data_IF_959310089192
#
_entry.id   IF_959310089192
#
_cell.length_a   1.000
_cell.length_b   1.000
_cell.length_c   1.000
_cell.angle_alpha   90.00
_cell.angle_beta   90.00
_cell.angle_gamma   90.00
#
_symmetry.space_group_name_H-M   'P 1'
#
loop_
_entity.id
_entity.type
_entity.pdbx_description
1 polymer ?
#
# COMPACT_ATOMS: atom_id res chain seq x y z
N UNK A 1 34.28 -47.28 9.97
CA UNK A 1 33.81 -47.27 9.83
C UNK A 1 32.44 -47.57 10.75
N UNK A 2 31.60 -46.05 11.25
CA UNK A 2 30.38 -46.52 12.07
C UNK A 2 29.65 -44.89 11.94
N UNK A 3 28.32 -45.45 10.98
CA UNK A 3 27.23 -44.52 10.47
C UNK A 3 26.13 -44.21 11.68
N UNK A 4 26.72 -42.86 12.75
CA UNK A 4 25.48 -42.39 13.59
C UNK A 4 24.87 -40.87 12.62
N UNK A 5 24.09 -40.83 12.85
CA UNK A 5 22.30 -41.26 12.56
C UNK A 5 21.19 -40.17 12.52
N UNK A 6 20.94 -40.36 11.34
CA UNK A 6 19.72 -39.17 10.74
C UNK A 6 18.37 -39.56 11.38
N UNK A 7 18.26 -38.69 12.65
CA UNK A 7 17.15 -38.57 12.82
C UNK A 7 16.75 -37.19 14.18
N UNK A 8 16.61 -36.15 13.94
CA UNK A 8 15.85 -35.09 14.34
C UNK A 8 15.54 -34.09 13.50
N UNK A 9 15.73 -33.84 12.40
CA UNK A 9 14.92 -33.10 11.33
C UNK A 9 13.36 -32.85 10.97
N UNK A 10 12.55 -33.71 11.13
CA UNK A 10 11.24 -33.81 11.00
C UNK A 10 10.16 -33.42 12.02
N UNK A 11 10.17 -33.02 13.15
CA UNK A 11 9.00 -32.58 14.17
C UNK A 11 8.77 -31.53 14.05
N UNK A 12 9.39 -30.40 13.40
CA UNK A 12 9.02 -28.85 13.58
C UNK A 12 8.94 -28.36 12.17
N UNK A 13 8.71 -28.99 10.97
CA UNK A 13 8.35 -28.30 9.86
C UNK A 13 6.94 -27.98 9.42
N UNK A 14 6.08 -28.48 9.90
CA UNK A 14 4.70 -28.70 10.24
C UNK A 14 4.35 -27.42 11.30
N UNK A 15 4.41 -27.07 12.14
CA UNK A 15 3.88 -26.09 13.36
C UNK A 15 4.29 -25.03 13.08
N UNK A 16 5.89 -24.60 12.40
CA UNK A 16 5.98 -23.31 11.28
C UNK A 16 5.31 -22.78 10.03
N UNK A 17 4.59 -24.19 9.30
CA UNK A 17 4.05 -24.02 8.27
C UNK A 17 2.58 -23.02 8.91
N UNK A 18 1.62 -23.86 9.83
CA UNK A 18 0.95 -23.45 10.41
C UNK A 18 0.56 -21.79 10.46
N UNK A 19 1.25 -21.34 11.55
CA UNK A 19 2.00 -20.15 11.54
C UNK A 19 2.39 -18.70 10.62
N UNK A 20 2.26 -19.67 9.41
CA UNK A 20 2.83 -19.00 7.82
C UNK A 20 1.34 -18.76 7.37
N UNK A 21 0.61 -19.60 7.38
CA UNK A 21 -0.91 -19.47 6.88
C UNK A 21 -1.74 -19.09 7.39
N UNK A 22 -2.00 -19.21 9.08
CA UNK A 22 -2.36 -18.00 9.97
C UNK A 22 -2.26 -16.55 9.64
N UNK A 23 -0.58 -16.21 9.39
CA UNK A 23 -0.17 -14.95 8.95
C UNK A 23 -1.05 -14.80 7.08
N UNK A 24 -0.93 -15.11 6.44
CA UNK A 24 -1.24 -14.75 4.90
C UNK A 24 -2.89 -14.68 5.12
N UNK A 25 -3.67 -15.31 5.83
CA UNK A 25 -4.85 -15.44 6.14
C UNK A 25 -5.32 -13.75 6.78
N UNK A 26 -4.62 -13.70 7.98
CA UNK A 26 -4.67 -12.21 8.40
C UNK A 26 -4.62 -10.82 7.62
N UNK A 27 -3.39 -10.99 6.77
CA UNK A 27 -2.98 -9.70 6.22
C UNK A 27 -3.99 -10.10 4.71
N UNK A 28 -4.82 -11.27 4.69
CA UNK A 28 -5.49 -11.11 3.20
C UNK A 28 -6.69 -10.64 4.12
N UNK A 29 -7.00 -10.92 5.11
CA UNK A 29 -8.35 -10.35 6.03
C UNK A 29 -8.20 -8.94 6.13
N UNK A 30 -7.34 -8.37 6.40
CA UNK A 30 -7.42 -6.78 6.50
C UNK A 30 -7.58 -5.84 5.14
N UNK A 31 -6.74 -6.70 4.31
CA UNK A 31 -6.71 -6.35 2.76
C UNK A 31 -8.51 -6.07 2.35
N UNK A 32 -8.95 -7.67 2.50
CA UNK A 32 -10.29 -7.73 2.33
C UNK A 32 -11.42 -6.49 3.62
N UNK A 33 -11.02 -6.54 4.59
CA UNK A 33 -11.38 -5.84 5.49
C UNK A 33 -11.40 -4.04 4.70
N UNK A 34 -10.34 -3.84 4.36
CA UNK A 34 -10.30 -2.07 3.47
C UNK A 34 -11.15 -2.37 2.86
N UNK A 35 -10.92 -3.54 1.68
CA UNK A 35 -12.26 -3.97 0.37
C UNK A 35 -13.51 -3.37 0.96
N UNK A 36 -14.00 -4.48 1.86
CA UNK A 36 -15.35 -4.16 2.59
C UNK A 36 -15.90 -3.03 3.27
N UNK A 37 -15.18 -1.77 3.87
CA UNK A 37 -15.03 -0.64 4.07
C UNK A 37 -15.51 0.32 3.03
N UNK A 38 -14.32 0.07 2.05
CA UNK A 38 -14.36 0.68 0.58
C UNK A 38 -15.62 1.14 0.40
N UNK A 39 -16.04 -0.30 -0.03
CA UNK A 39 -17.34 -1.24 -0.65
C UNK A 39 -19.01 -0.26 -0.16
N UNK A 40 -18.73 -0.83 1.47
CA UNK A 40 -19.75 -0.03 2.08
C UNK A 40 -19.91 1.30 2.24
N UNK A 41 -18.58 2.34 2.35
CA UNK A 41 -18.80 3.80 1.98
C UNK A 41 -19.09 3.84 0.74
N UNK A 42 -19.36 3.53 -0.59
CA UNK A 42 -19.41 3.39 -1.92
C UNK A 42 -21.28 3.30 -1.57
N UNK A 43 -21.36 2.53 -0.94
CA UNK A 43 -22.69 2.20 -0.96
C UNK A 43 -23.58 3.23 -0.34
N UNK A 44 -23.03 3.68 0.71
CA UNK A 44 -23.42 4.33 2.05
C UNK A 44 -23.23 5.90 1.71
N UNK A 45 -22.38 6.54 0.49
CA UNK A 45 -22.04 7.71 -0.16
C UNK A 45 -23.93 7.87 -1.09
N UNK A 46 -24.26 6.34 -1.91
CA UNK A 46 -25.24 6.71 -3.10
C UNK A 46 -26.48 6.77 -1.77
N UNK A 47 -26.65 5.89 -0.46
CA UNK A 47 -27.93 6.50 -0.02
C UNK A 47 -28.18 7.44 1.01
N UNK A 48 -29.44 7.90 1.35
CA UNK A 48 -29.16 9.11 2.67
C UNK A 48 -29.40 7.96 3.87
N UNK A 49 -28.16 9.15 4.39
CA UNK A 49 -27.98 8.68 6.10
C UNK A 49 -29.24 8.74 6.82
N UNK A 50 -30.19 7.59 7.54
CA UNK A 50 -31.22 7.66 7.97
C UNK A 50 -30.09 7.53 9.49
N UNK A 51 -31.73 8.23 11.00
CA UNK A 51 -31.04 8.15 11.90
C UNK A 51 -30.74 6.87 12.94
N UNK A 52 -30.02 7.07 13.52
CA UNK A 52 -30.11 5.48 14.52
C UNK A 52 -31.12 5.29 15.87
N UNK A 53 -31.43 6.65 15.83
CA UNK A 53 -32.56 6.33 17.58
C UNK A 53 -33.59 6.07 17.03
N UNK A 54 -34.48 4.70 18.20
CA UNK A 54 -35.14 4.34 18.44
C UNK A 54 -36.27 4.98 17.84
N UNK A 55 -37.37 4.34 17.01
CA UNK A 55 -38.56 5.80 16.82
C UNK A 55 -38.22 7.04 15.90
N UNK A 56 -36.44 6.92 15.22
CA UNK A 56 -36.55 8.59 14.52
C UNK A 56 -36.26 7.83 12.74
N UNK A 57 -37.78 8.63 12.11
CA UNK A 57 -37.38 8.04 10.76
C UNK A 57 -37.04 9.20 10.02
N UNK A 58 -35.82 10.48 10.54
CA UNK A 58 -35.37 11.11 9.95
C UNK A 58 -33.86 10.57 9.02
N UNK A 59 -33.84 10.95 7.70
CA UNK A 59 -32.55 11.10 6.57
C UNK A 59 -31.80 12.14 6.32
N UNK A 60 -30.81 11.79 5.94
CA UNK A 60 -29.65 12.93 5.82
C UNK A 60 -28.98 12.70 4.40
N UNK A 61 -28.69 13.72 3.64
CA UNK A 61 -28.00 13.88 2.50
C UNK A 61 -26.20 13.21 3.10
N UNK A 62 -26.11 14.16 4.39
CA UNK A 62 -24.57 14.13 4.81
C UNK A 62 -24.90 13.59 6.29
N UNK A 63 -23.52 12.49 6.81
CA UNK A 63 -23.24 12.25 7.30
C UNK A 63 -23.16 12.79 8.53
N UNK A 64 -22.30 13.91 8.42
CA UNK A 64 -22.41 15.17 9.46
C UNK A 64 -23.61 16.08 9.99
N UNK A 65 -24.90 16.18 9.17
CA UNK A 65 -26.29 16.30 9.36
C UNK A 65 -26.78 15.48 9.90
N UNK A 66 -26.81 13.86 10.01
CA UNK A 66 -26.85 12.82 10.56
C UNK A 66 -26.70 12.89 11.80
N UNK A 67 -25.49 13.12 12.27
CA UNK A 67 -24.74 12.65 13.75
C UNK A 67 -24.75 14.30 14.44
N UNK A 68 -25.33 15.04 13.75
CA UNK A 68 -26.08 16.41 14.71
C UNK A 68 -26.69 16.43 15.09
N UNK A 69 -28.33 16.13 14.18
CA UNK A 69 -29.27 15.60 14.61
C UNK A 69 -29.41 14.22 15.76
N UNK A 70 -28.33 13.10 16.01
CA UNK A 70 -28.31 12.05 17.14
C UNK A 70 -27.99 12.52 18.01
N UNK A 71 -27.05 13.85 17.93
CA UNK A 71 -26.72 14.51 18.90
C UNK A 71 -27.60 15.71 19.86
N UNK A 72 -27.87 16.56 18.95
CA UNK A 72 -28.66 17.47 19.41
C UNK A 72 -29.84 17.08 19.79
N UNK A 73 -30.66 15.94 19.12
CA UNK A 73 -32.07 15.54 19.48
C UNK A 73 -32.14 14.17 20.58
N UNK A 74 -31.15 13.18 20.44
CA UNK A 74 -31.23 11.99 21.14
C UNK A 74 -29.97 12.08 22.62
N UNK A 75 -28.99 12.75 22.55
CA UNK A 75 -28.12 12.69 22.83
C UNK A 75 -27.41 11.24 22.58
N UNK A 76 -27.48 10.77 21.53
CA UNK A 76 -27.15 9.28 21.12
C UNK A 76 -25.34 9.03 21.35
N UNK A 77 -24.83 9.85 20.94
CA UNK A 77 -23.33 9.75 20.36
C UNK A 77 -22.92 10.16 22.24
N UNK A 78 -22.94 10.56 23.05
CA UNK A 78 -21.98 10.41 24.32
C UNK A 78 -22.10 9.17 24.80
N UNK A 79 -23.13 8.82 25.36
CA UNK A 79 -23.08 7.45 26.13
C UNK A 79 -22.09 6.02 25.08
N UNK A 80 -22.21 6.43 24.11
CA UNK A 80 -21.43 5.64 23.30
C UNK A 80 -20.10 5.80 23.26
N UNK A 81 -19.59 6.69 23.46
CA UNK A 81 -18.15 7.47 23.84
C UNK A 81 -17.49 6.92 25.46
N UNK A 82 -18.33 6.80 26.36
CA UNK A 82 -18.61 6.52 27.64
C UNK A 82 -18.21 4.62 27.84
N UNK A 83 -18.99 3.96 26.78
CA UNK A 83 -18.89 2.56 26.98
C UNK A 83 -17.55 2.19 26.24
N UNK A 84 -17.21 2.85 24.96
CA UNK A 84 -16.15 2.02 24.34
C UNK A 84 -15.09 2.47 23.77
N UNK A 85 -14.68 3.61 24.60
CA UNK A 85 -13.39 3.62 24.45
C UNK A 85 -12.84 4.52 23.19
N UNK A 86 -13.29 4.19 22.08
CA UNK A 86 -12.92 4.51 20.62
C UNK A 86 -13.28 6.23 20.14
N UNK A 87 -12.18 6.34 19.69
CA UNK A 87 -12.11 7.86 19.28
C UNK A 87 -12.85 8.26 17.91
N UNK A 88 -13.78 7.34 17.15
CA UNK A 88 -14.21 6.86 16.00
C UNK A 88 -15.93 6.28 16.09
N UNK A 89 -16.03 6.94 15.34
CA UNK A 89 -18.00 6.42 14.82
C UNK A 89 -17.80 5.11 14.08
N UNK A 90 -19.03 4.15 14.42
CA UNK A 90 -19.01 3.01 13.79
C UNK A 90 -18.38 3.33 11.54
N UNK A 91 -18.62 4.57 11.21
CA UNK A 91 -18.20 5.01 9.65
C UNK A 91 -16.64 5.45 9.87
N UNK A 92 -16.24 5.68 11.15
CA UNK A 92 -14.47 5.91 10.99
C UNK A 92 -13.81 7.17 11.33
N UNK A 93 -15.29 8.36 11.60
CA UNK A 93 -15.09 9.79 11.72
C UNK A 93 -14.61 9.91 12.92
N UNK A 94 -13.91 10.93 13.26
CA UNK A 94 -13.56 11.44 14.45
C UNK A 94 -14.36 12.22 15.80
N UNK A 95 -15.00 11.74 16.50
CA UNK A 95 -15.79 12.58 16.86
C UNK A 95 -15.12 14.21 18.19
N UNK A 96 -15.97 15.05 18.16
CA UNK A 96 -15.33 16.01 19.20
C UNK A 96 -15.13 15.54 20.14
N UNK A 97 -14.04 15.82 21.12
CA UNK A 97 -13.84 15.10 22.72
C UNK A 97 -14.89 15.83 23.71
N UNK A 98 -14.26 17.27 23.42
CA UNK A 98 -15.16 18.32 23.90
C UNK A 98 -17.19 17.85 24.04
N UNK A 99 -17.87 16.99 23.22
CA UNK A 99 -19.25 16.94 23.08
C UNK A 99 -19.68 17.60 22.70
N UNK A 100 -19.03 18.45 21.67
CA UNK A 100 -19.57 19.52 20.69
C UNK A 100 -20.60 19.18 19.44
N UNK A 101 -21.07 18.03 19.14
CA UNK A 101 -21.73 17.64 17.97
C UNK A 101 -21.09 17.51 16.74
N UNK A 102 -19.90 17.85 16.87
CA UNK A 102 -19.15 17.96 15.51
C UNK A 102 -18.39 16.39 14.89
N UNK A 103 -18.69 15.68 14.37
CA UNK A 103 -17.47 15.04 13.67
C UNK A 103 -16.86 15.63 12.12
N UNK A 104 -15.48 14.44 12.30
CA UNK A 104 -14.42 15.01 11.78
C UNK A 104 -13.79 13.79 10.70
N UNK A 105 -13.29 14.59 9.34
CA UNK A 105 -12.68 12.98 8.67
C UNK A 105 -11.30 12.40 9.04
N UNK A 106 -10.70 13.50 9.62
CA UNK A 106 -9.21 13.45 9.99
C UNK A 106 -9.15 13.80 11.40
N UNK A 107 -7.87 13.28 12.46
CA UNK A 107 -7.37 13.29 13.23
C UNK A 107 -7.22 14.96 13.42
N UNK A 108 -6.58 15.38 12.35
CA UNK A 108 -5.63 16.92 12.26
C UNK A 108 -6.87 17.95 12.11
N UNK A 109 -7.90 17.52 11.55
CA UNK A 109 -9.05 18.79 11.42
C UNK A 109 -9.78 18.59 12.67
N UNK A 110 -10.21 17.37 13.32
CA UNK A 110 -10.99 17.36 14.46
C UNK A 110 -9.45 18.34 15.82
N UNK A 111 -8.15 17.98 15.83
CA UNK A 111 -7.56 18.82 16.94
C UNK A 111 -7.36 19.89 17.10
N UNK A 112 -7.65 20.61 15.48
CA UNK A 112 -7.61 21.93 14.74
C UNK A 112 -8.60 22.70 15.61
N UNK A 113 -10.23 21.92 14.88
CA UNK A 113 -11.11 22.41 15.62
C UNK A 113 -10.96 22.59 17.60
N UNK A 114 -10.82 21.62 17.66
CA UNK A 114 -10.58 21.48 19.60
C UNK A 114 -9.57 22.82 20.14
N UNK A 115 -8.89 22.99 19.47
CA UNK A 115 -7.88 23.79 19.71
C UNK A 115 -8.48 25.36 19.29
N UNK A 116 -9.26 25.66 18.29
CA UNK A 116 -10.15 26.76 18.15
C UNK A 116 -10.91 27.32 19.11
N UNK A 117 -12.21 26.13 18.98
CA UNK A 117 -13.51 26.03 19.98
C UNK A 117 -13.04 26.28 21.57
N UNK A 118 -12.15 24.88 21.63
CA UNK A 118 -12.69 24.47 22.84
C UNK A 118 -11.27 24.84 24.27
N UNK A 119 -10.49 25.17 23.37
CA UNK A 119 -9.22 25.81 24.27
C UNK A 119 -9.65 27.48 24.92
N UNK A 120 -10.52 28.16 24.24
CA UNK A 120 -10.81 28.99 24.53
C UNK A 120 -12.28 28.68 25.86
N UNK A 121 -12.64 27.67 26.00
CA UNK A 121 -14.27 27.39 27.17
C UNK A 121 -13.36 26.03 27.98
N UNK A 122 -12.30 26.13 28.01
CA UNK A 122 -11.52 24.79 29.46
C UNK A 122 -11.98 23.56 29.94
N UNK A 123 -12.62 22.80 28.22
CA UNK A 123 -13.32 21.46 28.63
C UNK A 123 -11.69 20.47 29.41
N UNK A 124 -11.68 20.29 30.49
CA UNK A 124 -11.13 19.16 31.48
C UNK A 124 -10.99 18.04 30.41
N UNK A 125 -9.57 17.11 29.87
CA UNK A 125 -9.77 15.97 29.41
C UNK A 125 -10.13 14.36 30.21
N UNK A 126 -11.09 13.85 30.24
CA UNK A 126 -10.50 13.30 31.04
C UNK A 126 -9.68 11.85 30.84
N UNK A 127 -8.75 11.59 32.08
CA UNK A 127 -7.52 11.12 31.57
C UNK A 127 -7.88 9.41 31.55
N UNK A 128 -7.17 9.01 30.19
CA UNK A 128 -7.20 7.84 29.82
C UNK A 128 -6.65 6.84 31.19
N UNK A 129 -7.35 6.24 31.52
CA UNK A 129 -7.08 5.00 32.52
C UNK A 129 -6.36 3.74 31.50
N UNK A 130 -5.49 3.58 31.15
CA UNK A 130 -5.01 2.54 30.08
C UNK A 130 -5.63 1.28 31.22
N UNK A 131 -6.86 0.45 30.94
CA UNK A 131 -7.15 -1.44 30.90
C UNK A 131 -7.12 -1.61 29.88
N UNK A 132 -7.24 -2.70 28.97
CA UNK A 132 -6.44 -3.99 30.12
C UNK A 132 -5.39 -4.85 28.97
N UNK A 133 -4.75 -5.60 29.40
CA UNK A 133 -3.70 -6.76 28.68
C UNK A 133 -3.20 -6.78 27.26
N UNK A 134 -2.23 -5.54 27.34
CA UNK A 134 -1.28 -5.34 26.82
C UNK A 134 -0.19 -6.56 26.21
N UNK A 135 -0.32 -7.38 25.58
CA UNK A 135 0.80 -8.61 24.99
C UNK A 135 2.08 -7.75 24.51
N UNK A 136 3.30 -7.20 25.68
CA UNK A 136 3.52 -6.51 25.12
C UNK A 136 4.69 -6.87 23.41
N UNK A 137 4.38 -5.82 22.18
CA UNK A 137 5.19 -6.17 21.14
C UNK A 137 6.00 -6.60 20.75
N UNK A 138 6.15 -7.31 19.65
CA UNK A 138 7.93 -8.14 18.91
C UNK A 138 8.53 -7.26 18.19
N UNK A 139 9.11 -6.50 18.02
CA UNK A 139 9.13 -5.64 17.22
C UNK A 139 10.08 -6.25 16.12
N UNK A 140 10.78 -7.29 16.70
CA UNK A 140 12.18 -7.95 15.59
C UNK A 140 11.33 -8.62 14.50
N UNK A 141 9.92 -9.49 15.45
CA UNK A 141 9.03 -10.32 14.95
C UNK A 141 8.17 -9.92 13.92
N UNK A 142 7.95 -8.46 13.87
CA UNK A 142 6.92 -7.80 13.32
C UNK A 142 8.25 -7.39 12.10
N UNK A 143 9.72 -7.06 11.90
CA UNK A 143 10.30 -6.90 11.24
C UNK A 143 10.47 -7.77 10.26
N UNK A 144 10.98 -9.11 10.87
CA UNK A 144 11.17 -9.88 9.65
C UNK A 144 10.28 -10.48 9.12
N UNK A 145 8.70 -10.34 9.51
CA UNK A 145 7.93 -11.25 9.22
C UNK A 145 7.47 -10.12 7.79
N UNK A 146 7.86 -8.49 8.34
CA UNK A 146 7.36 -7.52 7.16
C UNK A 146 8.30 -7.37 6.18
N UNK A 147 9.40 -7.84 6.22
CA UNK A 147 10.86 -7.82 5.38
C UNK A 147 10.40 -9.35 4.42
N UNK A 148 10.08 -10.44 5.23
CA UNK A 148 9.95 -11.59 4.50
C UNK A 148 8.53 -11.43 3.10
N UNK A 149 7.35 -10.95 4.12
CA UNK A 149 6.32 -10.77 2.98
C UNK A 149 6.67 -9.69 2.16
N UNK A 150 7.30 -8.70 2.20
CA UNK A 150 7.64 -7.41 1.01
C UNK A 150 8.72 -8.50 0.54
N UNK A 151 9.60 -9.26 0.76
CA UNK A 151 10.27 -10.11 -0.25
C UNK A 151 9.89 -10.80 -1.30
N UNK A 152 8.83 -11.54 -0.67
CA UNK A 152 7.83 -12.58 -1.30
C UNK A 152 6.92 -11.90 -2.82
N UNK A 153 6.46 -10.17 -2.02
CA UNK A 153 6.16 -9.10 -2.98
C UNK A 153 6.95 -8.96 -4.16
N UNK A 154 8.27 -8.83 -3.81
CA UNK A 154 9.32 -8.30 -4.95
C UNK A 154 9.79 -9.42 -5.43
N UNK A 155 9.82 -10.65 -5.31
CA UNK A 155 9.72 -12.27 -6.12
C UNK A 155 8.82 -12.29 -7.09
N UNK A 156 7.50 -12.33 -6.27
CA UNK A 156 5.88 -12.46 -7.51
C UNK A 156 6.25 -11.27 -8.67
N UNK A 157 6.37 -10.08 -7.96
CA UNK A 157 6.63 -8.76 -9.22
C UNK A 157 7.35 -9.36 -9.90
N UNK A 158 8.70 -9.95 -9.89
CA UNK A 158 9.73 -10.34 -10.84
C UNK A 158 9.40 -11.46 -11.78
N UNK A 159 8.92 -12.45 -11.17
CA UNK A 159 8.33 -13.53 -11.55
C UNK A 159 7.21 -12.89 -13.10
N UNK A 160 6.20 -12.09 -12.44
CA UNK A 160 5.33 -11.43 -13.83
C UNK A 160 6.06 -10.55 -14.74
N UNK A 161 7.19 -9.91 -14.18
CA UNK A 161 8.03 -9.05 -15.47
C UNK A 161 8.33 -10.52 -16.81
N UNK A 162 8.28 -11.48 -16.34
CA UNK A 162 8.43 -12.31 -17.43
C UNK A 162 7.36 -12.37 -18.42
N UNK A 163 5.98 -11.93 -18.11
CA UNK A 163 5.11 -11.86 -19.56
C UNK A 163 3.90 -12.32 -18.67
N UNK A 164 3.74 -11.74 -17.47
CA UNK A 164 2.05 -11.89 -17.09
C UNK A 164 1.44 -11.30 -16.52
N UNK A 165 0.49 -10.34 -17.48
CA UNK A 165 0.40 -9.10 -17.16
C UNK A 165 -1.01 -9.10 -16.19
N UNK A 166 -1.75 -10.35 -16.28
CA UNK A 166 -3.06 -10.37 -15.31
C UNK A 166 -2.78 -10.16 -13.88
N UNK A 167 -1.43 -11.35 -13.54
CA UNK A 167 -0.86 -11.53 -11.97
C UNK A 167 -0.23 -9.95 -12.14
N UNK A 168 0.57 -9.43 -12.47
CA UNK A 168 0.79 -7.94 -12.51
C UNK A 168 0.08 -6.95 -12.64
N UNK A 169 -0.99 -7.03 -12.94
CA UNK A 169 -2.37 -6.26 -12.93
C UNK A 169 -2.84 -6.13 -11.38
N UNK A 170 -2.65 -7.53 -10.61
CA UNK A 170 -3.17 -8.02 -9.37
C UNK A 170 -1.93 -7.24 -8.40
N UNK A 171 -0.93 -7.80 -8.40
CA UNK A 171 0.44 -6.83 -7.76
C UNK A 171 0.48 -5.77 -7.68
N UNK A 172 -0.28 -5.00 -8.87
CA UNK A 172 -0.01 -3.27 -8.85
C UNK A 172 -1.08 -3.24 -7.69
N UNK A 173 -2.35 -3.59 -7.61
CA UNK A 173 -3.35 -3.21 -6.54
C UNK A 173 -2.83 -3.14 -5.42
N UNK A 174 -2.20 -4.18 -4.86
CA UNK A 174 -1.14 -4.30 -3.83
C UNK A 174 -0.20 -2.74 -3.74
N UNK A 175 0.35 -3.07 -4.62
CA UNK A 175 1.99 -1.56 -4.81
C UNK A 175 0.92 -0.19 -4.95
N UNK A 176 -0.39 0.16 -5.25
CA UNK A 176 -0.87 1.04 -4.98
C UNK A 176 -1.19 1.48 -3.00
N UNK A 177 -1.41 0.36 -2.26
CA UNK A 177 -1.21 0.31 -1.28
C UNK A 177 -0.16 0.46 -0.84
N UNK A 178 0.25 -0.12 -1.08
CA UNK A 178 2.20 -0.36 -0.42
C UNK A 178 2.79 1.65 -0.49
N UNK A 179 2.34 1.77 -1.98
CA UNK A 179 3.43 3.35 -2.06
C UNK A 179 2.17 4.24 -1.20
N UNK A 180 1.18 4.50 -1.46
CA UNK A 180 0.12 5.12 -0.50
C UNK A 180 0.52 4.81 1.08
N UNK A 181 0.79 4.39 1.27
CA UNK A 181 0.85 4.04 3.27
C UNK A 181 2.22 4.65 3.12
N UNK A 182 2.98 4.51 2.49
CA UNK A 182 4.97 4.80 2.34
C UNK A 182 4.53 6.54 2.21
N UNK A 183 3.67 6.96 1.51
CA UNK A 183 3.77 8.70 1.02
C UNK A 183 5.05 8.33 -0.07
N UNK A 184 4.78 7.50 -1.05
CA UNK A 184 5.40 7.47 -1.91
C UNK A 184 4.24 7.81 -2.95
N UNK A 185 3.50 9.07 -2.94
CA UNK A 185 3.03 9.87 -4.05
C UNK A 185 2.80 9.73 -5.55
N UNK A 186 3.69 9.82 -6.00
CA UNK A 186 4.58 9.73 -7.38
C UNK A 186 4.26 8.03 -7.99
N UNK A 187 4.55 7.09 -7.38
CA UNK A 187 4.85 6.02 -7.58
C UNK A 187 3.51 5.50 -7.08
N UNK A 188 2.48 5.87 -6.28
CA UNK A 188 1.16 5.79 -6.08
C UNK A 188 0.40 6.34 -7.45
N UNK A 189 0.29 7.54 -7.82
CA UNK A 189 -0.40 8.02 -9.20
C UNK A 189 0.01 7.04 -9.77
N UNK A 190 1.31 6.87 -11.11
CA UNK A 190 1.34 6.12 -11.97
C UNK A 190 0.77 4.72 -11.94
N UNK A 191 0.85 4.41 -10.79
CA UNK A 191 -0.08 3.32 -10.62
C UNK A 191 -1.22 3.01 -10.70
N UNK A 192 -1.92 3.86 -10.20
CA UNK A 192 -3.76 4.52 -9.84
C UNK A 192 -4.19 4.45 -11.23
N UNK A 193 -3.01 5.18 -12.46
CA UNK A 193 -3.60 5.92 -14.00
C UNK A 193 -3.00 4.32 -14.45
N UNK A 194 -2.40 3.35 -14.61
CA UNK A 194 -2.06 2.21 -14.63
C UNK A 194 -3.33 1.45 -14.57
N UNK A 195 -3.88 1.63 -13.40
CA UNK A 195 -4.71 0.69 -12.87
C UNK A 195 -6.61 1.65 -13.65
N UNK A 196 -6.45 2.65 -13.70
CA UNK A 196 -7.83 3.36 -14.24
C UNK A 196 -7.61 3.11 -15.57
N UNK A 197 -6.60 3.07 -16.15
CA UNK A 197 -6.47 3.02 -18.01
C UNK A 197 -7.11 1.76 -18.48
N UNK A 198 -6.75 0.62 -17.99
CA UNK A 198 -6.71 -1.04 -17.83
C UNK A 198 -8.51 -1.08 -17.57
N UNK A 199 -8.97 -0.20 -16.74
CA UNK A 199 -10.58 -0.05 -16.42
C UNK A 199 -11.60 0.40 -17.14
N UNK A 200 -10.85 1.75 -17.71
CA UNK A 200 -11.52 2.83 -18.53
C UNK A 200 -11.62 2.51 -20.46
N UNK A 201 -10.14 1.78 -21.04
CA UNK A 201 -10.20 2.17 -21.85
C UNK A 201 -10.92 0.81 -22.66
N UNK A 202 -11.16 0.93 -24.27
CA UNK A 202 -11.66 -0.04 -24.94
C UNK A 202 -11.25 -1.66 -24.15
N UNK A 203 -11.46 -3.02 -24.74
CA UNK A 203 -11.06 -3.91 -24.18
C UNK A 203 -9.74 -4.33 -25.08
N UNK A 204 -9.20 -4.09 -26.46
CA UNK A 204 -8.85 -4.04 -27.17
C UNK A 204 -7.22 -3.52 -26.96
N UNK A 205 -7.52 -1.94 -26.11
CA UNK A 205 -6.59 -0.90 -26.09
C UNK A 205 -6.30 -1.83 -24.53
N UNK A 206 -6.70 -2.24 -23.81
CA UNK A 206 -6.88 -2.20 -22.18
C UNK A 206 -5.87 -4.06 -22.52
N UNK A 207 -6.19 -4.39 -23.31
CA UNK A 207 -5.56 -5.72 -23.20
C UNK A 207 -3.96 -5.40 -24.38
N UNK A 208 -4.08 -4.60 -24.86
CA UNK A 208 -2.33 -4.06 -25.21
C UNK A 208 -1.74 -3.26 -24.44
N UNK A 209 -2.17 -2.36 -23.43
CA UNK A 209 -1.61 -1.85 -22.54
C UNK A 209 -1.13 -2.90 -21.59
N UNK A 210 -2.18 -3.85 -21.38
CA UNK A 210 -1.70 -5.03 -20.24
C UNK A 210 -0.44 -5.97 -20.69
N UNK A 211 -0.46 -6.46 -22.01
CA UNK A 211 0.42 -7.27 -22.66
C UNK A 211 1.45 -6.64 -23.31
N UNK A 212 1.25 -5.55 -23.29
CA UNK A 212 2.34 -5.03 -24.86
C UNK A 212 4.18 -4.73 -24.05
N UNK A 213 3.38 -4.34 -21.93
CA UNK A 213 4.40 -3.89 -21.23
C UNK A 213 6.18 -5.06 -21.21
N UNK A 214 5.40 -6.51 -21.71
CA UNK A 214 6.43 -7.56 -21.56
C UNK A 214 6.68 -8.08 -23.24
N UNK A 215 6.23 -7.04 -24.01
CA UNK A 215 6.76 -7.14 -25.30
C UNK A 215 8.16 -7.05 -25.27
N UNK A 216 9.26 -7.81 -25.85
CA UNK A 216 10.44 -7.39 -25.99
C UNK A 216 10.93 -7.92 -27.73
N UNK A 217 11.10 -6.98 -28.49
CA UNK A 217 11.71 -6.86 -29.54
C UNK A 217 12.57 -7.47 -30.12
N UNK A 218 13.86 -7.56 -29.25
CA UNK A 218 14.77 -8.11 -29.63
C UNK A 218 15.67 -9.22 -28.68
N UNK A 219 14.51 -9.92 -28.00
CA UNK A 219 14.64 -10.83 -27.34
C UNK A 219 16.16 -10.51 -26.01
N UNK A 220 16.59 -9.55 -25.76
CA UNK A 220 17.62 -8.88 -24.98
C UNK A 220 17.38 -8.97 -23.39
N UNK A 221 17.71 -10.08 -22.90
CA UNK A 221 17.59 -10.23 -21.43
C UNK A 221 17.30 -9.05 -20.34
N UNK A 222 16.15 -8.61 -19.93
CA UNK A 222 15.20 -7.45 -19.28
C UNK A 222 15.99 -6.18 -19.57
N UNK A 223 15.83 -5.55 -20.64
CA UNK A 223 15.60 -4.42 -20.85
C UNK A 223 14.30 -4.03 -21.70
N UNK A 224 13.28 -3.80 -21.12
CA UNK A 224 12.16 -3.05 -21.33
C UNK A 224 12.23 -2.22 -21.90
N UNK A 225 12.17 -1.60 -22.90
CA UNK A 225 12.46 -0.57 -23.97
C UNK A 225 13.65 0.46 -23.10
N UNK A 226 14.43 1.25 -23.43
CA UNK A 226 15.30 2.20 -23.82
C UNK A 226 15.26 3.33 -23.97
N UNK A 227 14.03 3.50 -23.51
CA UNK A 227 12.72 4.69 -23.48
C UNK A 227 13.20 5.38 -21.94
N UNK A 228 14.28 5.12 -21.09
CA UNK A 228 14.44 5.77 -20.28
C UNK A 228 16.37 6.29 -19.93
N UNK A 229 16.55 6.07 -21.23
CA UNK A 229 17.79 6.53 -21.08
C UNK A 229 17.85 7.97 -22.15
N UNK A 230 16.86 8.37 -22.82
CA UNK A 230 16.51 9.54 -23.78
C UNK A 230 16.18 10.40 -22.72
N UNK A 231 14.99 10.20 -21.93
CA UNK A 231 14.36 11.10 -21.10
C UNK A 231 15.05 11.05 -20.04
N UNK A 232 16.13 11.34 -19.75
CA UNK A 232 16.78 11.65 -18.61
C UNK A 232 17.80 13.06 -18.83
N UNK A 233 17.76 13.15 -20.00
CA UNK A 233 18.60 14.29 -20.45
C UNK A 233 17.55 15.64 -21.07
N UNK A 234 16.62 15.26 -21.33
CA UNK A 234 15.04 16.22 -21.79
C UNK A 234 14.61 17.54 -20.32
N UNK A 235 14.75 16.50 -19.56
CA UNK A 235 14.46 17.00 -17.95
C UNK A 235 13.10 18.17 -17.76
N UNK A 236 12.72 19.18 -17.59
CA UNK A 236 11.32 19.67 -17.88
C UNK A 236 11.13 20.54 -19.11
N UNK A 237 12.20 20.12 -20.12
CA UNK A 237 11.50 20.28 -21.68
C UNK A 237 11.15 19.54 -22.63
N UNK A 238 10.96 18.53 -21.87
CA UNK A 238 10.10 17.04 -22.28
C UNK A 238 8.51 17.78 -22.71
N UNK A 239 8.43 17.53 -24.10
CA UNK A 239 7.80 18.01 -25.29
C UNK A 239 7.02 16.69 -25.65
N UNK A 240 5.73 16.60 -26.18
CA UNK A 240 5.57 15.09 -26.83
C UNK A 240 5.77 14.88 -28.21
N UNK A 241 5.74 16.29 -28.60
CA UNK A 241 6.71 16.45 -30.34
C UNK A 241 8.29 15.94 -30.12
N UNK A 242 8.56 16.74 -29.33
CA UNK A 242 10.49 16.28 -28.83
C UNK A 242 10.44 14.73 -28.69
N UNK A 243 9.42 13.77 -27.55
CA UNK A 243 9.52 12.22 -27.62
C UNK A 243 8.88 11.94 -28.50
N UNK A 244 7.94 12.17 -29.22
CA UNK A 244 8.09 11.31 -30.78
C UNK A 244 8.88 10.80 -31.34
N UNK A 245 9.40 12.11 -31.94
CA UNK A 245 10.32 12.25 -32.61
C UNK A 245 11.82 11.43 -32.07
N UNK A 246 12.38 11.55 -30.80
CA UNK A 246 13.25 10.77 -30.15
C UNK A 246 13.11 9.07 -29.96
N UNK A 247 11.73 8.92 -29.79
CA UNK A 247 11.21 7.79 -29.71
C UNK A 247 11.32 6.88 -31.31
N UNK A 248 10.78 7.64 -32.29
CA UNK A 248 11.01 7.43 -33.68
C UNK A 248 12.10 6.93 -34.30
N UNK A 249 13.37 7.77 -33.78
CA UNK A 249 14.85 8.21 -34.10
C UNK A 249 15.66 6.76 -33.23
N UNK A 250 15.02 6.15 -31.98
CA UNK A 250 15.72 5.44 -31.04
C UNK A 250 16.20 4.39 -31.90
N UNK A 251 15.25 3.47 -32.83
CA UNK A 251 15.74 2.72 -33.10
C UNK A 251 16.90 2.74 -34.21
N UNK A 252 16.46 3.62 -35.10
CA UNK A 252 18.03 4.33 -36.27
C UNK A 252 19.14 4.28 -35.30
N UNK A 253 19.13 5.23 -34.21
CA UNK A 253 20.45 5.28 -33.74
C UNK A 253 21.01 4.30 -32.72
N UNK A 254 20.15 3.30 -32.28
CA UNK A 254 20.68 1.89 -31.53
C UNK A 254 21.22 0.64 -32.79
N UNK A 255 20.93 0.82 -33.78
CA UNK A 255 21.11 0.36 -35.17
C UNK A 255 22.88 0.98 -35.59
N UNK A 256 22.96 2.39 -35.09
CA UNK A 256 23.78 2.65 -36.14
C UNK A 256 25.19 2.60 -34.93
N UNK A 257 24.82 2.47 -33.41
CA UNK A 257 25.86 2.32 -32.71
C UNK A 257 26.16 0.62 -32.72
N UNK A 258 25.11 -0.09 -32.70
CA UNK A 258 24.90 -1.62 -32.84
C UNK A 258 26.25 -2.17 -34.00
N UNK A 259 26.09 -1.34 -35.38
CA UNK A 259 27.15 -1.49 -36.16
C UNK A 259 28.19 -0.82 -36.39
N UNK A 260 28.59 0.40 -35.52
CA UNK A 260 29.77 0.98 -34.98
C UNK A 260 30.26 0.02 -34.22
N UNK A 261 29.88 -0.18 -33.32
CA UNK A 261 30.65 -1.69 -31.89
C UNK A 261 30.60 -2.82 -32.94
N UNK A 262 29.98 -3.37 -34.11
CA UNK A 262 30.62 -4.15 -34.45
C UNK A 262 31.77 -3.96 -35.39
N UNK A 263 31.86 -2.66 -36.38
CA UNK A 263 32.73 -2.48 -36.91
C UNK A 263 34.06 -2.53 -36.07
N UNK A 264 34.07 -2.24 -35.23
CA UNK A 264 35.39 -1.55 -34.07
C UNK A 264 35.69 -2.84 -33.28
N UNK A 265 35.00 -3.82 -33.34
CA UNK A 265 35.49 -4.75 -32.53
C UNK A 265 35.44 -4.72 -31.10
N UNK A 266 35.29 -3.64 -30.89
CA UNK A 266 34.32 -3.58 -29.45
C UNK A 266 33.87 -4.55 -29.25
N UNK A 267 34.35 -5.11 -27.95
CA UNK A 267 33.84 -6.41 -26.89
C UNK A 267 33.53 -5.73 -25.68
N UNK A 268 31.77 -5.87 -25.96
CA UNK A 268 31.09 -5.17 -25.08
C UNK A 268 31.82 -4.61 -23.53
N UNK A 269 31.96 -4.10 -22.64
CA UNK A 269 32.65 -3.37 -21.90
C UNK A 269 31.94 -4.61 -20.47
N UNK A 270 32.06 -5.63 -20.09
CA UNK A 270 31.45 -6.68 -19.45
C UNK A 270 32.47 -6.11 -18.11
N UNK A 271 31.79 -5.25 -17.88
CA UNK A 271 32.08 -5.04 -16.14
C UNK A 271 31.72 -5.97 -14.68
N UNK A 272 33.35 -6.72 -15.03
CA UNK A 272 32.84 -7.77 -14.51
C UNK A 272 32.89 -7.26 -12.82
N UNK A 273 31.78 -7.08 -12.03
CA UNK A 273 31.21 -7.03 -10.74
C UNK A 273 31.80 -8.95 -10.60
N UNK A 274 32.41 -8.68 -9.50
CA UNK A 274 32.77 -10.26 -8.81
C UNK A 274 30.72 -11.06 -8.55
N UNK A 275 30.46 -11.38 -8.90
CA UNK A 275 29.36 -12.34 -8.25
C UNK A 275 29.95 -12.67 -6.94
N UNK A 276 29.61 -12.24 -5.58
CA UNK A 276 29.64 -12.20 -4.29
C UNK A 276 29.54 -13.72 -4.00
N UNK A 277 29.93 -14.73 -3.64
CA UNK A 277 29.31 -15.85 -3.35
C UNK A 277 28.01 -16.15 -2.98
N UNK A 278 27.26 -16.07 -3.46
CA UNK A 278 25.51 -15.96 -2.93
C UNK A 278 25.42 -16.78 -1.84
N UNK A 279 25.95 -18.22 -2.46
CA UNK A 279 25.78 -19.46 -0.97
C UNK A 279 26.03 -18.72 0.20
N UNK A 280 27.15 -18.38 0.49
CA UNK A 280 27.72 -18.19 1.79
C UNK A 280 26.96 -16.92 2.12
N UNK A 281 26.39 -15.80 1.52
CA UNK A 281 25.85 -14.87 2.16
C UNK A 281 24.64 -15.44 2.59
N UNK A 282 23.34 -16.26 2.04
CA UNK A 282 22.54 -17.19 2.18
C UNK A 282 22.93 -17.50 3.26
N UNK A 283 23.98 -19.12 3.52
CA UNK A 283 23.83 -19.75 4.92
C UNK A 283 24.54 -18.59 5.64
N UNK A 284 25.09 -17.43 5.96
CA UNK A 284 25.19 -16.50 6.57
C UNK A 284 23.87 -15.83 7.54
N UNK A 285 23.06 -15.69 6.34
CA UNK A 285 21.90 -14.93 6.83
C UNK A 285 20.92 -16.12 7.19
N UNK A 286 20.69 -17.09 6.69
CA UNK A 286 20.00 -18.27 7.86
C UNK A 286 20.38 -18.55 9.08
N UNK A 287 21.77 -18.90 9.48
CA UNK A 287 22.45 -18.79 10.66
C UNK A 287 21.94 -17.77 11.49
N UNK A 288 22.11 -16.10 11.38
CA UNK A 288 22.06 -14.99 11.81
C UNK A 288 20.59 -14.89 12.22
N UNK A 289 19.25 -15.50 11.55
CA UNK A 289 18.28 -15.71 11.58
C UNK A 289 17.68 -16.37 12.53
N UNK A 290 18.34 -17.53 12.49
CA UNK A 290 17.94 -18.59 13.30
C UNK A 290 18.74 -18.51 14.75
N UNK A 291 19.89 -17.59 14.82
CA UNK A 291 20.35 -17.26 16.49
C UNK A 291 19.54 -16.48 17.17
N UNK A 292 19.22 -15.46 15.96
CA UNK A 292 18.02 -14.34 16.80
C UNK A 292 16.90 -15.08 17.22
N UNK A 293 16.11 -15.91 16.44
CA UNK A 293 14.83 -16.35 16.36
C UNK A 293 14.31 -15.67 15.93
N UNK A 294 14.22 -15.32 14.95
CA UNK A 294 13.28 -14.22 14.41
C UNK A 294 12.39 -13.96 13.96
N UNK A 295 11.79 -15.59 13.52
CA UNK A 295 10.77 -15.96 13.01
C UNK A 295 9.56 -16.61 14.20
N UNK A 296 10.35 -16.65 15.11
CA UNK A 296 8.98 -17.00 16.88
C UNK A 296 8.50 -15.26 17.57
N UNK A 297 7.91 -15.26 17.75
CA UNK A 297 7.01 -14.38 18.76
C UNK A 297 8.08 -14.49 20.13
N UNK A 298 8.02 -13.78 20.57
CA UNK A 298 8.63 -12.98 22.02
C UNK A 298 8.75 -11.83 22.80
N UNK A 299 7.32 -12.08 23.45
CA UNK A 299 6.95 -10.76 24.34
C UNK A 299 8.01 -10.03 24.60
N UNK A 300 7.99 -8.91 24.48
CA UNK A 300 8.58 -7.71 25.10
C UNK A 300 9.83 -7.61 24.29
N UNK A 301 10.24 -8.05 23.47
CA UNK A 301 11.54 -8.16 22.84
C UNK A 301 12.03 -6.53 22.10
N UNK A 302 12.62 -6.15 22.55
CA UNK A 302 13.16 -4.80 22.09
C UNK A 302 13.42 -4.30 20.65
N UNK A 303 12.89 -4.06 19.67
CA UNK A 303 13.50 -3.41 18.46
C UNK A 303 14.79 -3.30 18.77
N UNK A 304 15.45 -3.43 16.88
CA UNK A 304 16.79 -3.03 16.53
C UNK A 304 17.07 -2.29 17.08
N UNK A 305 18.39 -1.19 17.26
CA UNK A 305 18.63 0.16 17.17
C UNK A 305 18.07 0.96 16.34
N UNK A 306 18.12 0.71 15.27
CA UNK A 306 17.85 1.81 14.04
C UNK A 306 16.21 1.82 13.83
N UNK A 307 15.48 0.77 14.39
CA UNK A 307 14.18 0.58 14.58
C UNK A 307 13.61 0.22 15.34
N UNK A 308 13.68 0.72 16.64
CA UNK A 308 12.93 -0.06 18.03
C UNK A 308 11.43 -0.08 18.66
N UNK A 309 10.66 0.58 17.25
CA UNK A 309 9.36 0.28 16.90
C UNK A 309 8.64 -0.19 15.94
N UNK A 310 9.04 -0.93 15.47
CA UNK A 310 8.94 -1.55 14.21
C UNK A 310 7.11 -2.15 14.40
N UNK A 311 6.42 -1.35 13.89
CA UNK A 311 4.54 -2.01 13.49
C UNK A 311 4.58 -3.10 12.77
N UNK A 312 3.61 -4.03 13.20
CA UNK A 312 3.65 -5.07 12.37
C UNK A 312 2.80 -5.24 11.32
N UNK A 313 2.17 -3.98 10.75
CA UNK A 313 1.03 -3.71 9.58
C UNK A 313 2.26 -3.34 8.31
N UNK A 314 2.09 -4.15 7.28
CA UNK A 314 3.08 -3.48 6.46
C UNK A 314 2.47 -2.52 5.43
N UNK A 315 0.64 -2.81 5.44
CA UNK A 315 0.03 -1.64 4.96
C UNK A 315 -0.94 -0.89 6.09
N UNK A 316 -0.39 0.15 6.42
CA UNK A 316 -1.24 0.93 7.55
C UNK A 316 -1.59 2.29 7.06
N UNK A 317 -2.82 2.14 6.64
CA UNK A 317 -3.42 3.43 5.68
C UNK A 317 -5.12 3.50 6.40
N UNK A 318 -5.64 4.70 6.06
CA UNK A 318 -6.76 5.16 6.68
C UNK A 318 -7.66 4.89 5.13
N UNK A 319 -8.43 4.30 5.17
CA UNK A 319 -9.43 3.43 3.70
C UNK A 319 -10.16 4.50 3.32
N UNK A 320 -10.62 6.14 4.22
CA UNK A 320 -10.79 6.87 4.25
C UNK A 320 -10.22 7.98 3.14
N UNK A 321 -8.82 8.25 3.73
CA UNK A 321 -8.24 8.51 2.61
C UNK A 321 -7.70 8.19 1.36
N UNK A 322 -7.71 7.13 1.57
CA UNK A 322 -7.64 6.27 0.18
C UNK A 322 -8.69 6.61 -0.93
N UNK A 323 -10.10 6.23 -0.54
CA UNK A 323 -11.21 6.30 -1.23
C UNK A 323 -11.04 7.78 -1.63
N UNK A 324 -10.99 9.23 -0.62
CA UNK A 324 -11.53 10.23 -1.12
C UNK A 324 -10.49 10.27 -2.46
N UNK A 325 -8.82 10.02 -1.96
CA UNK A 325 -7.66 10.68 -3.04
C UNK A 325 -8.30 9.85 -4.27
N UNK A 326 -8.70 8.49 -4.59
CA UNK A 326 -8.78 8.19 -5.64
C UNK A 326 -9.82 8.27 -6.29
N UNK A 327 -10.82 9.00 -5.44
CA UNK A 327 -12.26 9.81 -6.06
C UNK A 327 -11.93 10.63 -6.68
N UNK A 328 -11.03 11.75 -6.23
CA UNK A 328 -10.45 13.06 -6.63
C UNK A 328 -9.86 13.05 -7.99
N UNK A 329 -8.65 11.99 -7.43
CA UNK A 329 -8.55 12.25 -9.18
C UNK A 329 -8.79 11.09 -10.29
N UNK A 330 -9.98 10.02 -9.90
CA UNK A 330 -10.91 9.86 -11.14
C UNK A 330 -11.42 11.41 -11.60
N UNK A 331 -12.07 12.19 -10.74
CA UNK A 331 -12.87 13.29 -11.07
C UNK A 331 -12.14 13.97 -12.08
N UNK A 332 -10.96 14.49 -11.60
CA UNK A 332 -9.93 15.60 -11.97
C UNK A 332 -9.78 15.13 -13.41
N UNK A 333 -9.73 13.23 -13.96
CA UNK A 333 -9.27 12.92 -15.52
C UNK A 333 -10.70 12.82 -15.47
N UNK A 334 -11.83 12.59 -15.25
CA UNK A 334 -13.20 13.03 -15.77
C UNK A 334 -13.07 14.38 -16.45
N UNK A 335 -12.38 15.38 -15.92
CA UNK A 335 -12.81 16.88 -16.44
C UNK A 335 -12.12 17.51 -17.12
N UNK A 336 -10.55 16.60 -17.13
CA UNK A 336 -9.70 16.99 -18.19
C UNK A 336 -10.18 15.97 -19.69
N UNK A 337 -10.72 15.03 -19.52
CA UNK A 337 -11.07 14.20 -21.40
C UNK A 337 -12.67 14.62 -21.35
N UNK A 338 -13.96 15.40 -20.40
CA UNK A 338 -14.76 16.16 -20.61
C UNK A 338 -14.81 16.98 -21.58
N UNK A 339 -13.58 17.82 -21.10
CA UNK A 339 -13.44 19.13 -21.77
C UNK A 339 -12.61 18.75 -23.30
N UNK A 340 -12.85 18.12 -23.93
CA UNK A 340 -11.69 17.88 -24.99
C UNK A 340 -12.67 17.33 -26.06
N UNK A 341 -14.02 16.91 -25.83
CA UNK A 341 -15.00 16.36 -26.53
C UNK A 341 -16.30 17.94 -26.37
#
# INVERSE_FOLDING_TARGET
MYRTGKKNAVKNVHNNYNEYSEFHARESEKVIDIVNKTAELDEKMKSPFACRADGCNKSYLSHFARVRHEIGKHKFVIARFEEINDERDPMGYYFCQCGCAFVFSTRATRNRHEKTIHHATGCEYPEMTPNAQTTHPDYIFNYHQAKLAFGLFLSELADCIKGDGERLYEIYKLALLLFKSRGHTKYAYEVLLYLAKINFLPHEEAFTLKWNRFYNHHGKNNKTASSRRCGKHWGANLDEKGATRTSESLELHEMIISSIDQDCELLERKGRRSNPKKNEAVVQTLSDLLEVEAFKFKSGREGYPTFPKFEANIVSLDYRDLHKWIKDHLKLWQSIYKSHN
#
